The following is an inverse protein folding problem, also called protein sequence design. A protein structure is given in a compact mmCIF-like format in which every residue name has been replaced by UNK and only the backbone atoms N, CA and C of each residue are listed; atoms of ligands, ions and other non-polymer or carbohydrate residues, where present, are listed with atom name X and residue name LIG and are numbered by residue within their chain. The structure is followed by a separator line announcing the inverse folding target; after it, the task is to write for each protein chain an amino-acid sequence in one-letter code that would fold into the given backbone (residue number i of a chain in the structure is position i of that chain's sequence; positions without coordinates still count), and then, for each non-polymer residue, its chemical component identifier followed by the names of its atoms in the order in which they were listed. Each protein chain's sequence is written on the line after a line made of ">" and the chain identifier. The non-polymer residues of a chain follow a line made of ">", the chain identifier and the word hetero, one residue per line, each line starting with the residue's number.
data_IF_878554257041
#
_entry.id   IF_878554257041
#
_cell.length_a   1.000
_cell.length_b   1.000
_cell.length_c   1.000
_cell.angle_alpha   90.00
_cell.angle_beta   90.00
_cell.angle_gamma   90.00
#
_symmetry.space_group_name_H-M   'P 1'
#
loop_
_entity.id
_entity.type
_entity.pdbx_description
1 polymer ?
#
# COMPACT_ATOMS: atom_id res chain seq x y z
N UNK A 1 25.49 17.37 20.10
CA UNK A 1 24.36 16.16 20.10
C UNK A 1 24.28 16.37 18.71
N UNK A 2 24.31 15.28 17.79
CA UNK A 2 23.99 15.16 15.90
C UNK A 2 21.95 15.64 16.42
N UNK A 3 21.45 16.37 16.03
CA UNK A 3 20.27 17.09 15.93
C UNK A 3 19.62 15.16 14.12
N UNK A 4 19.17 14.35 14.98
CA UNK A 4 19.37 13.49 13.30
C UNK A 4 18.56 14.04 12.25
N UNK A 5 19.25 14.07 11.15
CA UNK A 5 18.89 14.68 9.83
C UNK A 5 16.79 14.47 10.07
N UNK A 6 16.15 15.23 9.90
CA UNK A 6 14.20 14.75 9.57
C UNK A 6 14.20 14.35 8.42
N UNK A 7 13.82 13.39 8.46
CA UNK A 7 13.40 12.27 7.16
C UNK A 7 12.56 13.87 5.72
N UNK A 8 13.26 13.32 4.48
CA UNK A 8 12.53 14.36 3.91
C UNK A 8 11.44 13.58 3.30
N UNK A 9 10.46 14.47 2.64
CA UNK A 9 9.09 13.95 2.15
C UNK A 9 9.13 12.66 1.06
N UNK A 10 10.34 12.95 -0.28
CA UNK A 10 10.97 11.76 -0.63
C UNK A 10 11.32 10.16 -0.17
N UNK A 11 12.09 10.50 1.02
CA UNK A 11 11.99 9.35 2.06
C UNK A 11 10.88 8.57 2.46
N UNK A 12 10.11 9.16 3.03
CA UNK A 12 8.61 8.82 3.67
C UNK A 12 7.44 8.37 2.20
N UNK A 13 8.07 9.23 1.09
CA UNK A 13 7.43 8.49 -0.35
C UNK A 13 8.15 7.03 -0.22
N UNK A 14 9.03 7.37 -0.36
CA UNK A 14 10.07 5.60 -0.60
C UNK A 14 10.30 4.50 0.17
N UNK A 15 9.45 4.84 1.17
CA UNK A 15 9.82 3.81 2.51
C UNK A 15 8.53 3.41 2.50
N UNK A 16 7.24 4.10 2.10
CA UNK A 16 5.95 4.01 1.86
C UNK A 16 5.63 2.82 1.03
N UNK A 17 6.14 3.31 0.16
CA UNK A 17 5.90 2.38 -0.98
C UNK A 17 6.65 1.29 -0.91
N UNK A 18 8.02 1.16 -0.61
CA UNK A 18 8.78 0.14 -0.25
C UNK A 18 7.85 -1.19 0.68
N UNK A 19 7.17 -0.30 1.71
CA UNK A 19 6.30 -0.95 2.80
C UNK A 19 5.40 -1.74 1.88
N UNK A 20 4.77 -1.26 1.23
CA UNK A 20 3.49 -1.38 0.38
C UNK A 20 3.58 -2.56 -0.97
N UNK A 21 4.65 -2.75 -1.56
CA UNK A 21 5.18 -3.74 -2.14
C UNK A 21 5.51 -4.67 -1.75
N UNK A 22 6.37 -4.61 -0.16
CA UNK A 22 6.08 -5.93 0.46
C UNK A 22 5.31 -6.76 1.00
N UNK A 23 4.25 -5.78 0.95
CA UNK A 23 2.85 -6.24 1.89
C UNK A 23 2.07 -6.96 0.89
N UNK A 24 1.86 -6.48 -0.59
CA UNK A 24 1.44 -6.77 -1.76
C UNK A 24 1.63 -8.16 -2.17
N UNK A 25 3.35 -8.11 -1.94
CA UNK A 25 3.77 -9.53 -2.68
C UNK A 25 3.41 -10.48 -1.87
N UNK A 26 3.84 -10.07 -0.70
CA UNK A 26 3.55 -10.88 0.73
C UNK A 26 2.25 -12.01 0.56
N UNK A 27 1.05 -10.61 0.19
CA UNK A 27 -0.20 -10.68 0.09
C UNK A 27 -0.42 -12.18 -1.26
N UNK A 28 -0.41 -11.71 -2.15
CA UNK A 28 -0.03 -12.71 -3.26
C UNK A 28 1.09 -14.12 -3.30
N UNK A 29 1.97 -14.23 -2.13
CA UNK A 29 2.24 -15.16 -1.77
C UNK A 29 1.74 -15.96 -0.87
N UNK A 30 0.53 -14.96 -0.28
CA UNK A 30 -0.46 -15.94 0.44
C UNK A 30 -1.28 -16.86 0.00
N UNK A 31 -2.07 -16.21 -1.40
CA UNK A 31 -2.74 -16.90 -1.87
C UNK A 31 -2.48 -17.77 -3.21
N UNK A 32 -0.82 -17.82 -3.25
CA UNK A 32 0.03 -18.55 -3.79
C UNK A 32 -0.28 -20.33 -2.99
N UNK A 33 -0.04 -20.06 -1.78
CA UNK A 33 0.25 -21.12 -1.31
C UNK A 33 -1.70 -21.52 -0.28
N UNK A 34 -2.46 -21.15 -0.33
CA UNK A 34 -3.97 -21.44 -0.18
C UNK A 34 -4.51 -22.08 -1.13
N UNK A 35 -4.22 -23.84 -0.83
CA UNK A 35 -4.99 -25.11 -1.50
C UNK A 35 -6.54 -24.78 -1.72
N UNK A 36 -6.79 -24.12 -0.76
CA UNK A 36 -8.09 -23.59 -0.84
C UNK A 36 -8.69 -22.31 -1.35
N UNK A 37 -7.44 -22.13 -2.38
CA UNK A 37 -7.93 -20.72 -3.41
C UNK A 37 -9.19 -21.46 -4.26
N UNK A 38 -10.14 -20.28 -4.24
CA UNK A 38 -11.60 -20.60 -5.34
C UNK A 38 -11.61 -19.58 -6.67
N UNK A 39 -11.65 -20.57 -7.71
CA UNK A 39 -11.82 -19.52 -8.91
C UNK A 39 -12.57 -18.55 -8.72
N UNK A 40 -13.51 -18.53 -7.73
CA UNK A 40 -14.22 -17.07 -8.00
C UNK A 40 -13.68 -16.20 -7.15
N UNK A 41 -12.84 -16.08 -6.69
CA UNK A 41 -11.96 -15.56 -5.99
C UNK A 41 -10.69 -14.13 -7.04
N UNK A 42 -11.09 -15.31 -8.77
CA UNK A 42 -10.07 -14.40 -9.53
C UNK A 42 -10.12 -12.71 -9.54
N UNK A 43 -11.49 -12.22 -9.06
CA UNK A 43 -11.27 -10.40 -9.46
C UNK A 43 -10.18 -10.16 -7.99
N UNK A 44 -10.52 -10.91 -7.11
CA UNK A 44 -9.51 -10.39 -5.84
C UNK A 44 -8.45 -10.65 -6.22
N UNK A 45 -7.53 -11.66 -6.80
CA UNK A 45 -6.13 -11.79 -7.26
C UNK A 45 -6.06 -9.95 -8.10
N UNK A 46 -6.97 -10.15 -9.00
CA UNK A 46 -6.43 -8.78 -10.25
C UNK A 46 -6.43 -7.90 -9.49
N UNK A 47 -7.35 -7.73 -8.79
CA UNK A 47 -7.36 -6.25 -8.11
C UNK A 47 -5.80 -5.72 -7.15
N UNK A 48 -5.11 -7.10 -6.30
CA UNK A 48 -4.15 -7.34 -5.58
C UNK A 48 -2.73 -7.36 -6.78
N UNK A 49 -2.77 -7.49 -7.60
CA UNK A 49 -1.58 -7.29 -9.23
C UNK A 49 -1.66 -6.00 -9.59
N UNK A 50 -3.54 -5.53 -9.76
CA UNK A 50 -3.04 -4.19 -10.23
C UNK A 50 -2.82 -2.91 -9.32
N UNK A 51 -3.21 -2.94 -7.90
CA UNK A 51 -2.84 -2.40 -6.47
C UNK A 51 -0.67 -2.63 -7.02
N UNK A 52 -0.15 -4.09 -7.13
CA UNK A 52 1.14 -4.33 -6.78
C UNK A 52 1.63 -2.94 -8.40
N UNK A 53 1.10 -3.52 -9.19
CA UNK A 53 1.75 -2.98 -10.87
C UNK A 53 1.82 -1.57 -10.19
N UNK A 54 0.55 -1.03 -9.63
CA UNK A 54 0.60 0.43 -9.91
C UNK A 54 1.47 1.09 -8.99
N UNK A 55 1.56 0.70 -7.82
CA UNK A 55 2.68 1.19 -6.99
C UNK A 55 4.08 0.71 -7.31
N UNK A 56 4.32 -0.17 -8.51
CA UNK A 56 5.67 0.38 -8.60
C UNK A 56 6.02 0.64 -10.10
N UNK A 57 4.77 1.14 -10.63
CA UNK A 57 4.99 1.78 -12.20
C UNK A 57 5.33 3.65 -11.28
N UNK A 58 4.66 3.85 -9.82
CA UNK A 58 4.52 5.12 -9.13
C UNK A 58 6.01 5.10 -8.51
N UNK A 59 6.73 4.48 -8.08
CA UNK A 59 8.13 4.13 -7.51
C UNK A 59 9.08 5.12 -8.28
N UNK A 60 8.54 5.30 -10.30
CA UNK A 60 9.50 5.97 -10.61
C UNK A 60 9.22 7.46 -10.98
N UNK A 61 8.42 8.02 -10.38
CA UNK A 61 7.49 8.84 -10.11
C UNK A 61 8.46 10.13 -9.41
N UNK A 62 8.56 11.37 -9.43
CA UNK A 62 8.84 12.01 -8.68
C UNK A 62 7.86 13.14 -8.29
N UNK A 63 7.55 13.39 -7.00
CA UNK A 63 6.09 13.90 -6.56
C UNK A 63 6.74 15.44 -6.13
N UNK A 64 6.04 16.24 -6.57
CA UNK A 64 5.85 17.59 -6.33
C UNK A 64 5.44 18.35 -5.36
N UNK A 65 4.73 17.35 -4.35
CA UNK A 65 3.69 17.44 -3.16
C UNK A 65 3.16 16.45 -2.73
N UNK A 66 3.01 16.56 -1.26
CA UNK A 66 2.35 15.27 -0.55
C UNK A 66 1.09 15.13 -1.09
N UNK A 67 0.23 16.01 -2.06
CA UNK A 67 -1.12 15.75 -2.65
C UNK A 67 -0.94 15.11 -3.79
N UNK A 68 0.20 15.37 -4.73
CA UNK A 68 0.23 14.84 -5.85
C UNK A 68 0.60 12.75 -5.30
N UNK A 69 1.65 12.96 -4.31
CA UNK A 69 1.35 11.36 -4.22
C UNK A 69 0.38 10.63 -3.57
N UNK A 70 -0.91 11.61 -2.50
CA UNK A 70 -1.94 10.81 -2.11
C UNK A 70 -2.64 10.55 -3.42
N UNK A 71 -2.97 11.00 -4.52
CA UNK A 71 -3.60 10.88 -5.51
C UNK A 71 -3.41 9.56 -5.78
N UNK A 72 -2.37 9.19 -6.44
CA UNK A 72 -1.79 8.38 -7.20
C UNK A 72 -1.92 7.38 -6.00
N UNK A 73 -1.50 6.61 -4.48
CA UNK A 73 -1.52 6.57 -3.57
C UNK A 73 -3.26 5.99 -2.86
N UNK A 74 -3.98 6.66 -3.15
CA UNK A 74 -5.64 6.14 -3.40
C UNK A 74 -5.86 5.48 -4.28
N UNK A 75 -5.44 5.57 -5.58
CA UNK A 75 -5.53 4.66 -6.69
C UNK A 75 -4.99 2.97 -6.15
N UNK A 76 -4.33 2.70 -5.79
CA UNK A 76 -3.53 1.28 -5.29
C UNK A 76 -4.70 1.30 -4.22
N UNK A 77 -4.65 1.88 -2.94
CA UNK A 77 -5.75 1.46 -2.08
C UNK A 77 -7.31 0.94 -2.25
N UNK A 78 -7.88 1.99 -3.33
CA UNK A 78 -9.07 2.00 -3.94
C UNK A 78 -8.95 0.04 -4.54
N UNK A 79 -7.66 -0.15 -5.48
CA UNK A 79 -8.11 -1.48 -5.65
C UNK A 79 -7.92 -2.74 -4.40
N UNK A 80 -7.70 -2.64 -3.57
CA UNK A 80 -7.18 -3.88 -2.35
C UNK A 80 -8.25 -3.21 -1.48
N UNK A 81 -9.19 -2.20 -1.27
CA UNK A 81 -10.25 -2.07 -0.53
C UNK A 81 -11.26 -2.86 -1.55
N UNK A 82 -11.62 -2.52 -2.70
CA UNK A 82 -13.04 -3.45 -3.75
C UNK A 82 -12.09 -5.00 -3.10
N UNK A 83 -10.67 -5.48 -3.34
CA UNK A 83 -10.52 -7.23 -3.41
C UNK A 83 -11.16 -7.45 -1.60
N UNK A 84 -10.60 -6.52 -0.86
CA UNK A 84 -11.65 -6.53 0.56
C UNK A 84 -12.84 -7.04 0.89
N UNK A 85 -14.01 -5.96 0.38
CA UNK A 85 -15.03 -6.29 0.25
C UNK A 85 -15.14 -7.00 -0.67
N UNK A 86 -14.78 -7.48 -1.60
CA UNK A 86 -15.51 -9.11 -2.64
C UNK A 86 -14.87 -10.34 -2.23
N UNK A 87 -13.76 -10.27 -1.32
CA UNK A 87 -13.45 -11.31 -0.38
C UNK A 87 -14.00 -12.53 0.30
N UNK A 88 -14.62 -13.48 0.67
CA UNK A 88 -15.74 -13.98 0.52
C UNK A 88 -15.44 -14.77 1.94
N UNK A 89 -13.89 -14.82 2.78
CA UNK A 89 -13.00 -15.85 3.88
C UNK A 89 -12.51 -14.65 4.64
N UNK A 90 -13.76 -13.81 5.87
CA UNK A 90 -13.14 -12.99 6.40
C UNK A 90 -12.25 -13.51 7.48
N UNK A 91 -12.08 -14.36 7.80
CA UNK A 91 -11.38 -15.56 8.90
C UNK A 91 -9.98 -16.23 7.76
N UNK A 92 -9.74 -15.98 7.09
CA UNK A 92 -7.91 -16.23 6.34
C UNK A 92 -7.18 -15.67 6.36
N UNK A 93 -6.15 -15.85 6.35
CA UNK A 93 -4.79 -15.24 6.74
C UNK A 93 -4.51 -14.04 5.41
N UNK A 94 -5.31 -14.34 4.35
CA UNK A 94 -5.34 -13.33 3.50
C UNK A 94 -6.45 -12.38 3.79
N UNK A 95 -7.57 -12.70 4.19
CA UNK A 95 -8.28 -11.35 4.54
C UNK A 95 -7.23 -10.58 5.51
N UNK A 96 -6.61 -11.29 6.61
CA UNK A 96 -6.01 -10.56 7.50
C UNK A 96 -4.71 -9.58 7.29
N UNK A 97 -4.51 -10.04 5.95
CA UNK A 97 -3.24 -9.29 5.10
C UNK A 97 -3.71 -8.12 4.53
N UNK A 98 -4.85 -8.44 3.88
CA UNK A 98 -5.92 -7.40 3.46
C UNK A 98 -6.22 -6.31 4.21
N UNK A 99 -6.30 -6.43 5.42
CA UNK A 99 -6.72 -5.34 6.44
C UNK A 99 -5.42 -4.67 7.00
N UNK A 100 -4.57 -4.62 7.07
CA UNK A 100 -3.40 -4.66 7.91
C UNK A 100 -2.83 -4.25 6.11
N UNK A 101 -2.96 -4.36 4.82
CA UNK A 101 -2.29 -3.45 3.84
C UNK A 101 -3.18 -2.10 3.85
N UNK A 102 -4.50 -2.34 4.03
CA UNK A 102 -5.63 -1.29 4.05
C UNK A 102 -5.05 0.13 5.35
N UNK A 103 -4.50 -0.53 6.67
CA UNK A 103 -4.49 0.35 7.30
C UNK A 103 -2.87 1.17 6.67
N UNK A 104 -1.90 0.42 6.93
CA UNK A 104 -0.71 0.77 5.74
C UNK A 104 -1.11 2.20 4.29
N UNK A 105 -2.62 1.95 3.46
CA UNK A 105 -2.65 2.74 2.81
C UNK A 105 -3.31 3.47 3.48
N UNK A 106 -3.94 3.62 4.59
CA UNK A 106 -4.97 5.00 5.45
C UNK A 106 -3.61 5.82 6.06
N UNK A 107 -3.16 4.93 6.88
CA UNK A 107 -1.24 5.86 7.34
C UNK A 107 -0.25 6.46 6.64
N UNK A 108 -0.08 6.03 5.84
CA UNK A 108 0.98 6.46 5.30
C UNK A 108 1.42 7.85 4.70
N UNK A 109 -0.05 8.60 4.09
CA UNK A 109 -0.33 9.85 3.43
C UNK A 109 -0.16 10.87 4.96
N UNK A 110 -0.43 10.21 5.88
CA UNK A 110 0.05 11.17 7.39
C UNK A 110 1.33 11.47 7.36
N UNK A 111 2.19 10.15 7.19
CA UNK A 111 3.89 10.42 7.27
C UNK A 111 4.42 11.28 6.33
N UNK A 112 4.32 11.52 5.06
CA UNK A 112 4.09 12.16 4.18
C UNK A 112 4.25 13.80 4.04
N UNK A 113 2.64 13.82 4.16
CA UNK A 113 2.20 15.08 4.85
C UNK A 113 3.10 15.49 5.58
N UNK A 114 3.62 15.00 6.86
CA UNK A 114 4.47 15.39 8.28
C UNK A 114 5.71 16.09 8.07
N UNK A 115 6.44 14.76 6.61
CA UNK A 115 7.61 15.31 6.35
C UNK A 115 7.70 16.15 5.55
N UNK A 116 6.96 16.75 4.94
CA UNK A 116 6.70 18.23 3.94
C UNK A 116 6.76 19.48 5.01
N UNK A 117 5.99 19.28 5.69
CA UNK A 117 5.79 20.38 7.01
C UNK A 117 6.89 20.77 7.72
N UNK A 118 7.66 19.34 8.20
CA UNK A 118 8.47 19.29 9.26
C UNK A 118 8.11 19.41 10.60
N UNK A 119 8.89 19.24 11.56
CA UNK A 119 8.70 19.45 12.73
C UNK A 119 7.89 20.70 13.71
N UNK A 120 7.91 21.42 12.65
CA UNK A 120 7.31 22.88 13.19
C UNK A 120 6.03 23.30 12.01
N UNK A 121 5.40 22.84 11.66
CA UNK A 121 4.52 22.86 11.00
C UNK A 121 3.16 22.61 11.65
#
# INVERSE_FOLDING_TARGET
>A
MDTAAWPTMQQMIALSLDRAEMGLVALIETRCADMDWHDADVEVDLAADLALNHIRQIRHKVFEDASEFDNEWYLARAAIALAAQAFNRPQSLYARRLKLLLQLFDEAPSFVEYAEHGPEG
#
